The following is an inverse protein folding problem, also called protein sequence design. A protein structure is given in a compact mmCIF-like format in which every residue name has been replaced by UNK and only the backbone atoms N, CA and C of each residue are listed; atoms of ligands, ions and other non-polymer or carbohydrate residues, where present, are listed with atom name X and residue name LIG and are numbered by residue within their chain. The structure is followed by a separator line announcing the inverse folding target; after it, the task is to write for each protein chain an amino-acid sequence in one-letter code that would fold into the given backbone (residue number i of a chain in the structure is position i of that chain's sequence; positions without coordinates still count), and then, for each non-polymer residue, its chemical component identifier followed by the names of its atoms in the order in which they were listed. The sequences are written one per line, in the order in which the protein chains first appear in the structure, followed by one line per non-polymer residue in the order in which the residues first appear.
data_IF_264842933208
#
_entry.id   IF_264842933208
#
_cell.length_a   1.000
_cell.length_b   1.000
_cell.length_c   1.000
_cell.angle_alpha   90.00
_cell.angle_beta   90.00
_cell.angle_gamma   90.00
#
_symmetry.space_group_name_H-M   'P 1'
#
loop_
_entity.id
_entity.type
_entity.pdbx_description
1 polymer ?
#
# COMPACT_ATOMS: atom_id res chain seq x y z
N UNK A 1 29.21 58.52 -18.58
CA UNK A 1 27.78 58.01 -18.30
C UNK A 1 27.13 56.96 -19.60
N UNK A 2 26.54 55.85 -18.93
CA UNK A 2 25.51 54.99 -19.55
C UNK A 2 26.45 53.52 -20.29
N UNK A 3 25.87 52.50 -20.31
CA UNK A 3 25.15 51.20 -19.96
C UNK A 3 26.02 50.27 -20.41
N UNK A 4 26.08 49.29 -19.67
CA UNK A 4 26.03 47.68 -19.35
C UNK A 4 24.87 47.27 -20.28
N UNK A 5 25.17 46.02 -21.10
CA UNK A 5 24.22 45.34 -21.31
C UNK A 5 24.94 43.90 -22.03
N UNK A 6 25.24 43.00 -21.26
CA UNK A 6 25.23 41.50 -21.31
C UNK A 6 24.00 40.90 -21.10
N UNK A 7 24.06 40.11 -22.19
CA UNK A 7 22.39 38.93 -22.03
C UNK A 7 22.96 38.08 -22.52
N UNK A 8 23.87 37.16 -21.62
CA UNK A 8 24.08 35.44 -21.77
C UNK A 8 22.54 35.09 -21.07
N UNK A 9 21.69 34.64 -21.76
CA UNK A 9 20.93 33.88 -21.87
C UNK A 9 20.83 32.31 -21.50
N UNK A 10 21.32 32.34 -20.23
CA UNK A 10 21.45 30.55 -20.18
C UNK A 10 19.76 29.80 -19.41
N UNK A 11 18.77 29.06 -20.32
CA UNK A 11 17.74 28.35 -20.13
C UNK A 11 18.17 27.49 -19.54
N UNK A 12 18.11 27.52 -17.79
CA UNK A 12 17.99 26.29 -16.38
C UNK A 12 17.12 25.57 -17.00
N UNK A 13 16.65 24.37 -17.57
CA UNK A 13 15.41 23.81 -17.65
C UNK A 13 15.75 23.27 -16.53
N UNK A 14 14.74 23.72 -15.28
CA UNK A 14 14.43 22.08 -13.85
C UNK A 14 13.46 21.09 -14.59
N UNK A 15 14.42 20.39 -14.99
CA UNK A 15 13.27 19.03 -14.94
C UNK A 15 13.03 18.56 -13.69
N UNK A 16 12.22 19.15 -12.85
CA UNK A 16 11.47 17.97 -11.69
C UNK A 16 10.79 16.91 -12.32
N UNK A 17 11.94 16.04 -11.84
CA UNK A 17 11.47 14.10 -12.11
C UNK A 17 10.51 14.51 -11.08
N UNK A 18 8.68 14.13 -11.64
CA UNK A 18 7.78 13.42 -10.93
C UNK A 18 8.74 12.26 -10.76
N UNK A 19 8.92 12.30 -9.51
CA UNK A 19 8.76 10.70 -8.83
C UNK A 19 7.91 10.24 -9.11
N UNK A 20 7.62 8.76 -10.03
CA UNK A 20 6.98 8.01 -9.87
C UNK A 20 6.45 6.76 -8.79
N UNK A 21 5.43 7.48 -7.82
CA UNK A 21 5.19 7.10 -6.56
C UNK A 21 4.58 5.14 -6.90
N UNK A 22 5.90 4.81 -7.39
CA UNK A 22 5.64 3.41 -7.66
C UNK A 22 5.08 2.47 -6.68
N UNK A 23 3.56 2.12 -6.58
CA UNK A 23 3.47 1.43 -5.72
C UNK A 23 4.42 0.18 -5.63
N UNK A 24 4.74 -0.19 -4.04
CA UNK A 24 5.79 -0.90 -3.38
C UNK A 24 5.31 -1.77 -3.51
N UNK A 25 5.36 -2.77 -3.93
CA UNK A 25 5.17 -4.21 -4.53
C UNK A 25 5.83 -5.37 -3.73
N UNK A 26 7.31 -4.52 -3.56
CA UNK A 26 7.82 -5.19 -2.24
C UNK A 26 7.48 -5.49 -1.06
N UNK A 27 6.69 -4.32 -0.19
CA UNK A 27 6.10 -4.65 0.78
C UNK A 27 4.92 -5.77 0.63
N UNK A 28 4.23 -5.86 -0.45
CA UNK A 28 3.28 -6.90 -0.57
C UNK A 28 4.21 -8.56 -0.72
N UNK A 29 4.99 -8.14 -1.42
CA UNK A 29 5.56 -9.25 -1.26
C UNK A 29 6.57 -10.25 -0.22
N UNK A 30 6.63 -9.13 0.75
CA UNK A 30 7.17 -9.56 2.16
C UNK A 30 6.26 -9.59 2.71
N UNK A 31 4.43 -9.05 2.60
CA UNK A 31 3.75 -9.69 3.16
C UNK A 31 3.32 -11.21 3.40
N UNK A 32 3.63 -10.94 1.18
CA UNK A 32 2.59 -12.43 0.80
C UNK A 32 3.97 -13.47 1.18
N UNK A 33 5.33 -13.36 1.50
CA UNK A 33 6.22 -14.48 1.72
C UNK A 33 5.84 -14.89 3.13
N UNK A 34 5.69 -13.65 4.32
CA UNK A 34 5.22 -14.17 5.63
C UNK A 34 3.95 -14.45 6.08
N UNK A 35 3.23 -14.13 5.33
CA UNK A 35 1.92 -14.72 5.78
C UNK A 35 1.01 -15.67 5.05
N UNK A 36 2.06 -16.37 3.78
CA UNK A 36 0.83 -17.07 3.07
C UNK A 36 1.29 -18.42 3.03
N UNK A 37 0.74 -18.96 3.18
CA UNK A 37 1.65 -20.74 3.24
C UNK A 37 0.83 -21.13 2.08
N UNK A 38 1.23 -21.04 0.83
CA UNK A 38 1.46 -20.90 -0.33
C UNK A 38 0.98 -22.90 -0.90
N UNK A 39 1.88 -23.64 0.06
CA UNK A 39 1.48 -25.09 0.43
C UNK A 39 0.38 -25.63 0.30
N UNK A 40 -0.28 -24.83 1.84
CA UNK A 40 -1.70 -25.26 1.93
C UNK A 40 -3.15 -25.16 0.94
N UNK A 41 -3.30 -26.39 0.13
CA UNK A 41 -4.42 -26.80 -1.22
C UNK A 41 -5.49 -26.44 -0.25
N UNK A 42 -6.22 -26.37 0.25
CA UNK A 42 -7.20 -26.46 1.07
C UNK A 42 -8.00 -24.60 0.04
N UNK A 43 -9.21 -25.12 -0.24
CA UNK A 43 -9.68 -24.43 -0.71
C UNK A 43 -10.60 -22.98 -0.06
N UNK A 44 -10.42 -22.31 1.21
CA UNK A 44 -10.66 -21.59 2.02
C UNK A 44 -9.11 -20.79 1.73
N UNK A 45 -8.14 -21.69 1.51
CA UNK A 45 -6.52 -20.83 1.99
C UNK A 45 -6.53 -20.41 -0.03
N UNK A 46 -6.90 -21.08 -0.44
CA UNK A 46 -7.10 -20.82 -2.38
C UNK A 46 -7.50 -19.47 -2.14
N UNK A 47 -9.10 -19.51 -1.60
CA UNK A 47 -9.62 -18.11 -2.00
C UNK A 47 -9.29 -16.97 -1.18
N UNK A 48 -8.63 -16.87 0.18
CA UNK A 48 -7.70 -16.06 0.59
C UNK A 48 -6.78 -15.62 -0.19
N UNK A 49 -5.66 -16.55 -0.79
CA UNK A 49 -4.93 -15.97 -1.51
C UNK A 49 -5.17 -15.07 -3.04
N UNK A 50 -6.27 -15.69 -3.28
CA UNK A 50 -7.00 -14.83 -4.35
C UNK A 50 -7.10 -13.54 -3.86
N UNK A 51 -7.78 -13.33 -3.03
CA UNK A 51 -7.55 -11.91 -2.89
C UNK A 51 -6.87 -10.91 -2.21
N UNK A 52 -5.63 -11.67 -1.31
CA UNK A 52 -4.51 -10.77 -0.50
C UNK A 52 -3.53 -11.17 -1.32
N UNK A 53 -3.30 -11.80 -1.88
CA UNK A 53 -1.85 -11.68 -2.73
C UNK A 53 -2.38 -11.63 -4.24
N UNK A 54 -3.34 -12.01 -4.73
CA UNK A 54 -3.64 -11.88 -6.59
C UNK A 54 -4.94 -10.79 -6.23
N UNK A 55 -4.81 -10.39 -7.78
CA UNK A 55 -5.83 -9.29 -8.57
C UNK A 55 -6.19 -7.99 -8.10
N UNK A 56 -7.06 -7.65 -7.68
CA UNK A 56 -7.34 -5.98 -7.62
C UNK A 56 -7.84 -5.72 -6.12
N UNK A 57 -7.89 -6.77 -5.28
CA UNK A 57 -8.42 -7.11 -4.13
C UNK A 57 -6.98 -6.63 -2.85
N UNK A 58 -5.69 -6.86 -4.01
CA UNK A 58 -4.22 -7.22 -3.27
C UNK A 58 -4.25 -6.33 -2.39
N UNK A 59 -4.59 -5.07 -3.07
CA UNK A 59 -4.45 -3.64 -2.35
C UNK A 59 -5.08 -3.52 -0.82
N UNK A 60 -6.13 -3.83 -1.02
CA UNK A 60 -7.07 -3.50 0.63
C UNK A 60 -6.10 -4.27 1.87
N UNK A 61 -4.59 -4.97 1.51
CA UNK A 61 -4.39 -5.19 2.95
C UNK A 61 -4.03 -4.09 3.56
N UNK A 62 -3.37 -3.02 2.55
CA UNK A 62 -2.92 -1.86 3.31
C UNK A 62 -3.58 -0.12 2.95
N UNK A 63 -4.59 -0.68 1.98
CA UNK A 63 -5.04 0.29 1.50
C UNK A 63 -6.81 0.35 1.57
N UNK A 64 -7.41 0.87 1.12
CA UNK A 64 -8.80 1.92 1.67
C UNK A 64 -9.34 1.99 0.03
N UNK A 65 -10.31 1.44 -0.33
CA UNK A 65 -10.95 2.40 -1.85
C UNK A 65 -9.66 2.24 -2.73
N UNK A 66 -9.86 2.94 -3.90
CA UNK A 66 -9.13 2.36 -4.89
C UNK A 66 -7.48 3.73 -4.69
N UNK A 67 -8.01 4.37 -4.14
CA UNK A 67 -6.69 4.99 -4.32
C UNK A 67 -5.42 4.89 -2.91
N UNK A 68 -4.10 5.00 -3.41
CA UNK A 68 -2.93 4.42 -3.10
C UNK A 68 -2.62 5.29 -1.72
N UNK A 69 -2.90 6.51 -1.61
CA UNK A 69 -2.67 7.60 -0.11
C UNK A 69 -3.52 7.67 0.99
N UNK A 70 -4.89 5.88 0.45
CA UNK A 70 -5.72 5.93 1.57
C UNK A 70 -5.50 4.84 2.16
N UNK A 71 -4.53 5.05 2.83
CA UNK A 71 -4.33 3.65 4.08
C UNK A 71 -5.39 3.50 5.03
N UNK A 72 -5.97 1.58 5.06
CA UNK A 72 -6.63 1.39 6.28
C UNK A 72 -6.41 1.23 7.02
N UNK A 73 -6.53 0.77 8.25
CA UNK A 73 -6.03 1.01 9.78
C UNK A 73 -4.83 0.41 9.65
N UNK A 74 -4.81 -0.90 9.16
CA UNK A 74 -3.38 -1.58 8.89
C UNK A 74 -2.41 -1.01 8.36
N UNK A 75 -2.54 -0.18 7.34
CA UNK A 75 -1.59 0.44 6.25
C UNK A 75 -0.85 1.57 7.23
N UNK A 76 -1.80 2.43 7.91
CA UNK A 76 -1.38 3.26 8.73
C UNK A 76 -0.51 3.38 9.59
N UNK A 77 -0.27 2.54 10.34
CA UNK A 77 0.57 2.31 10.99
C UNK A 77 2.17 1.85 10.62
N UNK A 78 2.29 2.05 8.91
CA UNK A 78 3.35 1.82 8.14
C UNK A 78 3.78 3.45 7.55
N UNK A 79 2.85 3.96 7.98
CA UNK A 79 2.95 5.51 7.66
C UNK A 79 4.28 5.93 8.23
N UNK A 80 5.28 6.51 7.14
CA UNK A 80 6.38 7.41 8.20
C UNK A 80 7.37 6.37 8.31
N UNK A 81 7.26 4.86 8.96
CA UNK A 81 8.22 4.10 9.31
C UNK A 81 8.84 3.25 8.15
N UNK A 82 8.06 3.00 6.88
CA UNK A 82 8.51 2.66 5.93
C UNK A 82 8.50 3.43 4.29
N UNK A 83 9.34 3.65 4.08
CA UNK A 83 9.45 4.86 2.98
C UNK A 83 9.78 3.97 2.00
N UNK A 84 9.96 4.67 0.14
CA UNK A 84 10.49 4.08 -0.65
C UNK A 84 12.05 3.79 -0.57
N UNK A 85 12.81 4.50 0.16
CA UNK A 85 13.86 3.66 0.54
C UNK A 85 14.52 2.35 1.00
N UNK A 86 13.46 2.13 2.11
CA UNK A 86 13.62 0.65 2.40
C UNK A 86 13.09 -0.63 1.87
N UNK A 87 12.36 -0.41 0.97
CA UNK A 87 12.14 -0.91 -0.42
C UNK A 87 12.83 -2.61 -0.80
N UNK A 88 14.31 -2.09 -0.83
CA UNK A 88 14.87 -3.52 -0.70
C UNK A 88 15.52 -3.76 0.77
N UNK A 89 15.15 -3.29 1.92
CA UNK A 89 15.57 -3.87 3.62
C UNK A 89 14.33 -4.73 3.32
N UNK A 90 14.50 -6.05 3.03
CA UNK A 90 13.73 -6.88 3.95
C UNK A 90 13.40 -7.04 4.84
N UNK A 91 14.62 -7.32 5.67
CA UNK A 91 14.72 -7.55 7.33
C UNK A 91 13.88 -5.77 7.66
N UNK A 92 14.28 -4.67 7.53
CA UNK A 92 12.92 -3.55 8.15
C UNK A 92 12.09 -3.98 7.79
N UNK A 93 11.56 -4.27 6.72
CA UNK A 93 10.44 -4.05 5.88
C UNK A 93 9.89 -5.39 7.34
N UNK A 94 9.86 -6.67 7.12
CA UNK A 94 9.74 -7.80 8.16
C UNK A 94 9.79 -7.68 9.60
N UNK A 95 10.47 -6.85 10.10
CA UNK A 95 10.63 -6.29 11.15
C UNK A 95 8.97 -5.78 11.33
N UNK A 96 9.47 -4.38 10.85
CA UNK A 96 7.85 -3.65 10.91
C UNK A 96 6.55 -4.44 10.84
N UNK A 97 6.64 -5.42 9.57
CA UNK A 97 5.61 -6.37 9.44
C UNK A 97 5.07 -7.12 11.06
N UNK A 98 6.06 -7.64 11.60
CA UNK A 98 6.21 -8.55 13.05
C UNK A 98 5.64 -7.89 13.85
N UNK A 99 5.52 -6.02 13.98
CA UNK A 99 5.70 -4.97 14.84
C UNK A 99 4.38 -4.89 15.07
N UNK A 100 3.64 -4.48 13.66
CA UNK A 100 2.24 -4.16 13.78
C UNK A 100 1.52 -5.57 13.67
N UNK A 101 1.77 -6.97 13.22
CA UNK A 101 1.29 -7.70 13.24
C UNK A 101 0.08 -8.02 14.71
N UNK A 102 1.11 -7.45 15.67
CA UNK A 102 1.07 -7.95 17.41
C UNK A 102 0.20 -7.14 18.02
N UNK A 103 0.06 -5.37 16.79
CA UNK A 103 -1.24 -4.78 17.49
C UNK A 103 -2.93 -5.42 17.63
N UNK A 104 -3.38 -4.88 18.31
CA UNK A 104 -4.60 -4.68 18.10
C UNK A 104 -5.46 -4.27 16.99
N UNK A 105 -6.74 -4.89 16.50
CA UNK A 105 -6.90 -4.07 14.91
C UNK A 105 -7.96 -3.07 15.21
N UNK A 106 -8.34 -3.28 16.51
CA UNK A 106 -8.95 -1.76 16.71
C UNK A 106 -8.39 -1.32 17.92
N UNK A 107 -7.72 -0.37 17.77
CA UNK A 107 -7.34 0.96 18.64
C UNK A 107 -7.89 1.46 20.10
N UNK A 108 -9.27 0.85 19.78
CA UNK A 108 -10.11 1.76 20.73
C UNK A 108 -10.88 0.37 21.57
N UNK A 109 -10.28 -0.38 21.38
CA UNK A 109 -10.83 -1.71 21.92
C UNK A 109 -9.63 -2.44 22.17
N UNK A 110 -9.31 -3.11 23.16
CA UNK A 110 -8.11 -3.71 23.83
C UNK A 110 -8.29 -5.37 23.63
N UNK A 111 -9.82 -5.83 23.39
CA UNK A 111 -10.48 -6.98 23.42
C UNK A 111 -10.28 -7.77 21.89
N UNK A 112 -9.90 -6.36 20.86
CA UNK A 112 -10.26 -6.57 19.66
C UNK A 112 -9.03 -7.80 19.07
N UNK A 113 -9.01 -8.42 17.90
CA UNK A 113 -8.22 -9.53 17.71
C UNK A 113 -6.56 -8.63 17.36
N UNK A 114 -5.58 -8.98 17.39
CA UNK A 114 -4.38 -8.69 16.78
C UNK A 114 -4.46 -8.56 14.96
N UNK A 115 -3.63 -8.42 14.34
CA UNK A 115 -3.94 -7.99 12.79
C UNK A 115 -3.06 -9.36 12.63
N UNK A 116 -2.37 -10.04 13.79
CA UNK A 116 -1.89 -11.71 13.31
C UNK A 116 -2.90 -12.67 13.28
N UNK A 117 -4.07 -12.17 14.35
CA UNK A 117 -5.25 -13.40 14.28
C UNK A 117 -5.77 -13.36 13.47
N UNK A 118 -6.34 -12.25 12.59
CA UNK A 118 -7.09 -12.04 11.79
C UNK A 118 -6.75 -12.55 10.41
N UNK A 119 -5.15 -12.21 10.46
CA UNK A 119 -4.47 -12.72 9.10
C UNK A 119 -4.62 -14.51 9.18
N UNK A 120 -4.55 -15.00 10.45
CA UNK A 120 -4.75 -16.43 10.48
C UNK A 120 -6.21 -17.23 10.10
N UNK A 121 -6.92 -16.34 10.58
CA UNK A 121 -8.77 -16.33 10.04
C UNK A 121 -8.66 -16.05 9.27
N UNK A 122 -7.50 -16.32 8.25
CA UNK A 122 -8.03 -15.84 6.34
C UNK A 122 -8.38 -14.19 6.25
N UNK A 123 -8.85 -13.54 7.02
CA UNK A 123 -9.52 -12.35 6.78
C UNK A 123 -8.46 -11.18 7.07
N UNK A 124 -8.68 -9.89 5.97
CA UNK A 124 -7.85 -8.88 5.97
C UNK A 124 -7.82 -7.95 6.97
N UNK A 125 -6.13 -7.59 7.46
CA UNK A 125 -6.08 -7.10 8.54
C UNK A 125 -6.55 -6.02 8.97
N UNK A 126 -6.91 -4.89 7.67
CA UNK A 126 -7.67 -3.41 8.45
C UNK A 126 -9.03 -3.51 8.30
N UNK A 127 -9.77 -4.64 7.93
CA UNK A 127 -10.97 -4.75 8.29
C UNK A 127 -11.97 -5.60 7.37
N UNK A 128 -13.18 -5.38 7.22
CA UNK A 128 -13.61 -6.37 6.54
C UNK A 128 -14.01 -5.80 5.04
N UNK A 129 -13.87 -6.57 4.08
CA UNK A 129 -13.45 -6.91 2.48
C UNK A 129 -14.39 -5.75 1.86
N UNK A 130 -15.72 -5.90 2.38
CA UNK A 130 -16.70 -4.72 1.65
C UNK A 130 -16.32 -3.71 1.96
N UNK A 131 -16.21 -3.10 3.03
CA UNK A 131 -15.84 -1.66 4.10
C UNK A 131 -14.28 -1.17 3.31
N UNK A 132 -13.43 -2.03 3.08
CA UNK A 132 -12.03 -1.95 2.43
C UNK A 132 -12.31 -1.31 1.16
N UNK A 133 -13.36 -1.72 0.40
CA UNK A 133 -13.45 -1.13 -1.20
C UNK A 133 -14.24 0.14 -0.87
N UNK A 134 -14.89 0.40 0.16
CA UNK A 134 -15.54 2.15 0.03
C UNK A 134 -14.59 2.94 0.17
N UNK A 135 -14.90 3.72 -0.70
CA UNK A 135 -13.97 5.30 -0.38
C UNK A 135 -14.03 5.90 0.75
N UNK A 136 -13.05 6.17 0.78
CA UNK A 136 -12.55 7.30 2.44
C UNK A 136 -13.42 8.57 2.12
N UNK A 137 -14.45 8.84 3.08
CA UNK A 137 -15.40 10.13 3.41
C UNK A 137 -14.46 11.10 2.72
N UNK A 138 -15.13 12.08 1.56
CA UNK A 138 -14.31 13.42 1.08
C UNK A 138 -13.44 13.28 -0.10
N UNK A 139 -13.06 12.05 -0.44
CA UNK A 139 -11.72 11.37 -1.38
C UNK A 139 -13.23 11.00 -3.09
N UNK A 140 -14.20 11.34 -2.74
CA UNK A 140 -15.20 10.94 -3.89
C UNK A 140 -14.64 11.43 -4.75
N UNK A 141 -14.72 10.38 -6.02
CA UNK A 141 -14.70 10.33 -7.56
C UNK A 141 -14.73 11.36 -8.95
N UNK A 142 -14.15 12.87 -8.41
CA UNK A 142 -14.32 13.32 -8.85
C UNK A 142 -13.50 13.58 -10.07
N UNK A 143 -12.12 12.73 -9.97
CA UNK A 143 -10.68 12.76 -10.75
C UNK A 143 -10.79 11.25 -11.32
N UNK A 144 -12.01 10.76 -11.14
CA UNK A 144 -11.11 9.11 -12.03
C UNK A 144 -11.56 8.97 -13.48
N UNK A 145 -11.35 9.89 -14.16
CA UNK A 145 -11.34 9.80 -15.53
C UNK A 145 -10.02 9.66 -16.65
N UNK A 146 -8.90 9.58 -15.98
CA UNK A 146 -7.75 9.29 -16.63
C UNK A 146 -6.52 7.88 -16.42
N UNK A 147 -7.17 6.83 -15.58
CA UNK A 147 -6.28 5.99 -14.76
C UNK A 147 -7.03 4.81 -15.54
N UNK A 148 -7.49 4.23 -16.43
CA UNK A 148 -8.08 2.77 -17.26
C UNK A 148 -6.93 2.79 -18.28
N UNK A 149 -5.76 2.72 -18.06
CA UNK A 149 -4.47 2.53 -19.43
C UNK A 149 -3.57 1.32 -18.17
N UNK A 150 -3.03 0.38 -18.76
CA UNK A 150 -2.35 -0.49 -18.15
C UNK A 150 -2.88 -1.34 -17.08
N UNK A 151 -3.46 -2.68 -17.94
CA UNK A 151 -3.69 -3.80 -17.01
C UNK A 151 -3.71 -4.74 -18.29
N UNK A 152 -2.51 -4.62 -19.18
CA UNK A 152 -2.24 -5.89 -19.92
C UNK A 152 -0.61 -6.06 -20.41
N UNK A 153 -0.56 -7.14 -19.16
CA UNK A 153 0.52 -7.64 -19.33
C UNK A 153 0.79 -9.01 -18.24
N UNK A 154 0.82 -10.34 -19.44
CA UNK A 154 0.79 -11.77 -18.91
C UNK A 154 -0.08 -12.56 -18.29
#
# INVERSE_FOLDING_TARGET
MRRLDSTLLAVLLVVLGAQSSMAHVQFQKQWVEMYIDKDDKSPENKAYIKLVAKGKDRCLVCHQGKKRHNYNPYGQHFVGNLTEDDKKDNEKIAEWLTKVGKMHSDPDDESSPTYNERIADRKFPGGEVEELRKPVEGDDDADDADDEEDDDDE
#
